data_IF_275851819175
#
_entry.id   IF_275851819175
#
_cell.length_a   1.000
_cell.length_b   1.000
_cell.length_c   1.000
_cell.angle_alpha   90.00
_cell.angle_beta   90.00
_cell.angle_gamma   90.00
#
_symmetry.space_group_name_H-M   'P 1'
#
loop_
_entity.id
_entity.type
_entity.pdbx_description
1 polymer ?
#
# COMPACT_ATOMS: atom_id res chain seq x y z
N UNK A 1 2.60 28.24 -8.89
CA UNK A 1 3.73 28.88 -8.31
C UNK A 1 5.08 28.30 -8.69
N UNK A 2 5.49 28.97 -9.02
CA UNK A 2 7.32 29.23 -9.44
C UNK A 2 7.70 28.36 -8.40
N UNK A 3 9.08 27.97 -8.21
CA UNK A 3 9.73 26.76 -7.84
C UNK A 3 10.80 27.97 -6.54
N UNK A 4 9.82 28.77 -6.08
CA UNK A 4 10.65 29.46 -5.08
C UNK A 4 10.03 29.81 -3.72
N UNK A 5 10.33 30.11 -2.47
CA UNK A 5 9.94 29.95 -1.23
C UNK A 5 8.45 30.77 -1.39
N UNK A 6 7.70 30.13 -0.37
CA UNK A 6 6.52 30.52 -0.02
C UNK A 6 6.34 31.52 0.84
N UNK A 7 4.83 32.43 1.15
CA UNK A 7 4.88 33.07 2.30
C UNK A 7 4.48 32.17 3.85
N UNK A 8 5.00 31.59 4.64
CA UNK A 8 4.68 31.12 4.99
C UNK A 8 3.92 31.82 6.49
N UNK A 9 3.06 31.47 7.33
CA UNK A 9 1.79 31.72 8.39
C UNK A 9 2.59 32.71 9.05
N UNK A 10 3.24 33.18 9.74
CA UNK A 10 3.73 33.98 10.38
C UNK A 10 4.41 35.02 9.55
N UNK A 11 5.21 34.91 8.25
CA UNK A 11 5.38 36.35 7.40
C UNK A 11 4.00 36.23 6.31
N UNK A 12 2.89 36.42 6.46
CA UNK A 12 1.39 36.26 6.08
C UNK A 12 0.52 37.28 7.43
N UNK A 13 0.82 37.02 8.45
CA UNK A 13 0.25 37.65 10.00
C UNK A 13 1.13 38.94 9.72
N UNK A 14 2.23 38.75 9.37
CA UNK A 14 3.46 40.34 9.42
C UNK A 14 2.85 41.15 8.03
N UNK A 15 2.45 40.97 7.02
CA UNK A 15 2.25 41.18 6.10
C UNK A 15 0.70 41.90 6.28
N UNK A 16 -0.14 41.02 6.74
CA UNK A 16 -1.54 41.60 7.07
C UNK A 16 -1.16 42.83 8.19
N UNK A 17 -0.21 42.58 9.06
CA UNK A 17 -0.56 43.46 9.66
C UNK A 17 -0.16 44.99 9.18
N UNK A 18 1.01 44.75 8.20
CA UNK A 18 1.50 45.95 7.43
C UNK A 18 0.63 46.63 6.59
N UNK A 19 -0.51 46.08 6.03
CA UNK A 19 -1.71 46.30 5.17
C UNK A 19 -2.41 47.10 6.19
N UNK A 20 -2.86 47.20 7.44
CA UNK A 20 -3.47 48.04 8.24
C UNK A 20 -2.65 49.33 8.82
N UNK A 21 -1.46 48.80 8.26
CA UNK A 21 -0.91 50.27 8.59
C UNK A 21 -0.58 50.95 7.36
N UNK A 22 -1.28 50.51 6.41
CA UNK A 22 -0.93 51.29 4.82
C UNK A 22 0.16 52.04 4.62
N UNK A 23 1.53 50.58 4.76
CA UNK A 23 2.85 50.66 4.23
C UNK A 23 2.60 50.22 3.19
N UNK A 24 3.99 50.66 2.48
CA UNK A 24 4.30 50.56 0.74
C UNK A 24 4.72 49.18 0.74
N UNK A 25 4.36 48.61 -0.35
CA UNK A 25 4.68 46.98 -0.62
C UNK A 25 6.81 47.46 -0.58
N UNK A 26 7.17 48.13 -1.10
CA UNK A 26 8.68 48.35 -1.27
C UNK A 26 9.37 48.30 0.30
N UNK A 27 8.54 48.74 1.28
CA UNK A 27 8.77 49.01 2.68
C UNK A 27 8.61 47.49 3.33
N UNK A 28 7.13 46.98 3.00
CA UNK A 28 6.90 45.39 3.70
C UNK A 28 8.02 44.52 3.11
N UNK A 29 8.59 44.77 1.80
CA UNK A 29 9.38 43.83 1.61
C UNK A 29 10.87 44.24 1.93
N UNK A 30 11.07 45.31 2.20
CA UNK A 30 12.76 45.55 3.27
C UNK A 30 12.54 44.99 4.60
N UNK A 31 11.27 44.94 5.53
CA UNK A 31 10.97 44.60 6.55
C UNK A 31 11.04 43.05 6.88
N UNK A 32 10.02 42.06 5.82
CA UNK A 32 10.21 41.25 6.25
C UNK A 32 10.89 40.00 5.25
N UNK A 33 12.25 40.65 4.61
CA UNK A 33 12.63 39.93 3.71
C UNK A 33 12.42 38.98 2.69
N UNK A 34 11.31 39.75 2.05
CA UNK A 34 9.74 38.41 0.96
C UNK A 34 10.24 39.74 -0.23
N UNK A 35 10.03 39.13 -1.76
CA UNK A 35 9.91 39.75 -2.44
C UNK A 35 8.76 40.64 -3.13
N UNK A 36 8.81 41.39 -3.32
CA UNK A 36 7.68 42.07 -3.55
C UNK A 36 6.84 41.93 -4.56
N UNK A 37 6.74 40.91 -5.53
CA UNK A 37 6.21 40.40 -6.06
C UNK A 37 5.35 39.06 -5.68
N UNK A 38 5.98 38.37 -4.43
CA UNK A 38 5.46 37.63 -3.40
C UNK A 38 4.55 38.52 -2.55
N UNK A 39 4.28 39.52 -2.27
CA UNK A 39 3.71 40.31 -1.15
C UNK A 39 2.48 40.74 -1.98
N UNK A 40 3.03 41.09 -3.25
CA UNK A 40 1.65 41.38 -4.16
C UNK A 40 1.21 40.69 -4.36
N UNK A 41 1.36 38.90 -4.86
CA UNK A 41 0.51 37.94 -5.55
C UNK A 41 -0.16 37.80 -4.08
N UNK A 42 0.26 37.80 -2.51
CA UNK A 42 -0.49 37.36 -1.51
C UNK A 42 -1.86 37.83 -1.09
N UNK A 43 -1.10 39.56 -1.61
CA UNK A 43 -2.22 40.23 -1.26
C UNK A 43 -3.36 40.68 -2.36
N UNK A 44 -2.97 40.00 -3.55
CA UNK A 44 -4.10 40.13 -4.57
C UNK A 44 -5.23 39.10 -4.14
N UNK A 45 -4.57 38.11 -3.24
CA UNK A 45 -5.65 36.65 -3.05
C UNK A 45 -5.41 36.03 -1.35
N UNK A 46 -5.63 36.66 -0.10
CA UNK A 46 -5.00 35.98 0.72
C UNK A 46 -5.84 34.47 0.83
N UNK A 47 -6.43 34.22 0.49
CA UNK A 47 -7.19 33.02 1.33
C UNK A 47 -7.23 31.97 0.30
N UNK A 48 -7.37 32.70 -1.19
CA UNK A 48 -6.39 31.22 -1.94
C UNK A 48 -5.04 31.02 -2.32
N UNK A 49 -4.36 31.60 -1.34
CA UNK A 49 -2.74 32.36 -1.28
C UNK A 49 -1.98 30.85 -0.92
N UNK A 50 -1.19 29.99 -1.60
CA UNK A 50 -0.95 28.21 -1.26
C UNK A 50 -1.58 27.36 -1.27
N UNK A 51 -2.87 27.56 -1.87
CA UNK A 51 -4.12 26.50 -2.07
C UNK A 51 -3.75 25.65 -2.95
N UNK A 52 -3.38 26.31 -4.04
CA UNK A 52 -3.05 25.14 -5.47
C UNK A 52 -1.90 24.26 -5.28
N UNK A 53 -2.50 22.69 -5.64
CA UNK A 53 -1.74 21.57 -5.44
C UNK A 53 -1.28 21.06 -6.72
N UNK A 54 0.17 20.99 -7.04
CA UNK A 54 0.53 20.50 -8.41
C UNK A 54 -0.05 19.12 -8.78
N UNK A 55 -0.48 19.00 -9.94
CA UNK A 55 -1.09 17.51 -10.61
C UNK A 55 0.20 16.42 -10.23
N UNK A 56 1.31 17.01 -9.60
CA UNK A 56 2.20 15.81 -10.02
C UNK A 56 2.76 14.73 -10.69
N UNK A 57 3.32 14.12 -10.72
CA UNK A 57 4.20 13.19 -11.58
C UNK A 57 3.08 12.07 -12.19
N UNK A 58 2.94 12.36 -13.49
CA UNK A 58 2.00 11.20 -13.93
C UNK A 58 2.22 10.01 -13.65
N UNK A 59 1.40 9.26 -13.54
CA UNK A 59 1.26 7.36 -13.33
C UNK A 59 2.00 6.55 -14.30
N UNK A 60 3.02 5.57 -13.71
CA UNK A 60 3.36 5.00 -14.79
C UNK A 60 2.82 3.71 -15.53
N UNK A 61 1.97 3.20 -14.59
CA UNK A 61 0.41 2.82 -15.38
C UNK A 61 -0.95 3.43 -15.36
N UNK A 62 -1.24 2.74 -16.26
CA UNK A 62 -3.01 3.21 -16.53
C UNK A 62 -3.37 2.42 -15.67
N UNK A 63 -4.77 2.81 -15.29
CA UNK A 63 -5.66 2.33 -14.35
C UNK A 63 -6.27 0.48 -15.31
N UNK A 64 -5.99 0.68 -16.27
CA UNK A 64 -6.07 -0.15 -17.71
C UNK A 64 -5.28 -1.02 -17.10
N UNK A 65 -4.29 -1.04 -17.32
CA UNK A 65 -2.86 -1.78 -17.21
C UNK A 65 -3.20 -2.30 -15.97
N UNK A 66 -3.09 -2.03 -14.75
CA UNK A 66 -3.37 -2.53 -13.27
C UNK A 66 -4.59 -3.69 -13.55
N UNK A 67 -5.61 -3.53 -14.08
CA UNK A 67 -6.55 -4.02 -14.03
C UNK A 67 -6.37 -5.58 -14.88
N UNK A 68 -5.48 -5.36 -15.87
CA UNK A 68 -5.03 -6.16 -16.92
C UNK A 68 -3.57 -7.20 -16.00
N UNK A 69 -2.89 -6.74 -15.66
CA UNK A 69 -2.15 -7.41 -14.60
C UNK A 69 -2.53 -8.80 -13.66
N UNK A 70 -3.57 -7.37 -12.82
CA UNK A 70 -4.90 -7.95 -11.86
C UNK A 70 -5.24 -9.18 -12.55
N UNK A 71 -5.87 -9.25 -13.47
CA UNK A 71 -6.92 -10.54 -14.44
C UNK A 71 -5.35 -11.45 -14.95
N UNK A 72 -4.01 -11.26 -15.38
CA UNK A 72 -3.51 -12.03 -16.32
C UNK A 72 -2.31 -12.97 -15.05
N UNK A 73 -2.49 -12.59 -13.30
CA UNK A 73 -2.46 -13.32 -12.15
C UNK A 73 -3.22 -14.41 -11.86
N UNK A 74 -4.43 -13.82 -11.70
CA UNK A 74 -5.25 -14.64 -11.29
C UNK A 74 -5.65 -15.66 -12.42
N UNK A 75 -5.74 -15.76 -13.73
CA UNK A 75 -5.63 -16.47 -14.47
C UNK A 75 -4.96 -17.81 -14.74
N UNK A 76 -3.64 -16.98 -14.31
CA UNK A 76 -1.85 -17.70 -13.88
C UNK A 76 -2.16 -18.73 -12.88
N UNK A 77 -2.69 -18.20 -12.26
CA UNK A 77 -3.02 -18.92 -10.60
C UNK A 77 -3.91 -20.24 -10.34
N UNK A 78 -5.22 -20.00 -11.30
CA UNK A 78 -6.31 -20.87 -11.73
C UNK A 78 -5.84 -21.65 -12.48
N UNK A 79 -5.27 -21.15 -13.35
CA UNK A 79 -4.44 -22.99 -14.27
C UNK A 79 -3.42 -23.64 -13.87
N UNK A 80 -2.44 -23.13 -12.80
CA UNK A 80 -1.82 -23.66 -12.11
C UNK A 80 -2.39 -25.00 -10.83
N UNK A 81 -3.50 -23.91 -10.34
CA UNK A 81 -4.15 -25.15 -9.32
C UNK A 81 -5.05 -26.32 -10.10
N UNK A 82 -5.25 -26.20 -11.35
CA UNK A 82 -6.08 -27.16 -11.83
C UNK A 82 -4.87 -28.30 -12.01
N UNK A 83 -3.99 -27.79 -12.57
CA UNK A 83 -2.58 -28.44 -12.46
C UNK A 83 -2.60 -29.19 -11.64
N UNK A 84 -2.24 -28.43 -11.12
CA UNK A 84 -2.00 -29.62 -9.19
C UNK A 84 -3.24 -30.30 -8.76
N UNK A 85 -4.40 -30.22 -9.68
CA UNK A 85 -5.07 -31.26 -8.52
C UNK A 85 -5.15 -32.12 -9.35
N UNK A 86 -5.02 -32.41 -10.75
CA UNK A 86 -5.20 -33.63 -11.61
C UNK A 86 -3.98 -34.38 -11.31
N UNK A 87 -2.84 -34.18 -10.59
CA UNK A 87 -1.84 -34.60 -10.48
C UNK A 87 -1.90 -35.52 -9.17
N UNK A 88 -2.82 -35.34 -8.14
CA UNK A 88 -2.47 -35.66 -7.02
C UNK A 88 -3.57 -36.57 -6.15
N UNK A 89 -4.60 -36.64 -7.28
CA UNK A 89 -5.84 -37.42 -7.15
C UNK A 89 -6.45 -37.43 -5.66
N UNK A 90 -6.80 -36.61 -5.20
CA UNK A 90 -7.61 -36.41 -4.04
C UNK A 90 -8.96 -36.10 -4.22
N UNK A 91 -10.23 -37.19 -3.55
CA UNK A 91 -11.09 -36.29 -3.38
C UNK A 91 -11.80 -34.66 -3.41
N UNK A 92 -12.66 -34.27 -4.56
CA UNK A 92 -12.82 -32.75 -4.88
C UNK A 92 -12.94 -32.05 -3.75
N UNK A 93 -13.64 -32.03 -2.69
CA UNK A 93 -14.21 -31.72 -1.42
C UNK A 93 -13.46 -30.95 -0.35
N UNK A 94 -12.50 -32.16 -0.02
CA UNK A 94 -11.27 -31.43 0.76
C UNK A 94 -10.26 -30.36 -0.16
N UNK A 95 -10.18 -30.58 -1.03
CA UNK A 95 -9.25 -29.79 -1.83
C UNK A 95 -9.86 -28.32 -2.18
N UNK A 96 -11.07 -28.70 -2.84
CA UNK A 96 -11.74 -27.35 -3.28
C UNK A 96 -11.76 -26.69 -2.15
N UNK A 97 -12.03 -26.93 -1.30
CA UNK A 97 -12.29 -25.84 0.33
C UNK A 97 -10.92 -25.38 0.51
N UNK A 98 -9.67 -25.89 0.47
CA UNK A 98 -8.51 -25.82 0.77
C UNK A 98 -7.54 -24.58 0.17
N UNK A 99 -8.10 -24.74 -1.74
CA UNK A 99 -8.00 -24.08 -2.82
C UNK A 99 -8.40 -22.93 -2.86
N UNK A 100 -9.59 -22.83 -2.27
CA UNK A 100 -10.04 -21.64 -2.49
C UNK A 100 -10.16 -20.48 -1.15
N UNK A 101 -9.56 -21.56 -0.37
CA UNK A 101 -9.02 -20.44 1.31
C UNK A 101 -7.52 -20.23 0.90
N UNK A 102 -6.74 -20.82 0.18
CA UNK A 102 -5.30 -20.62 -0.38
C UNK A 102 -5.65 -19.26 -1.67
N UNK A 103 -6.87 -19.50 -2.07
CA UNK A 103 -6.88 -18.49 -3.37
C UNK A 103 -6.93 -17.09 -2.81
N UNK A 104 -7.58 -16.62 -1.50
CA UNK A 104 -7.39 -15.71 -1.19
C UNK A 104 -6.10 -14.64 -0.67
N UNK A 105 -5.62 -13.12 -0.92
CA UNK A 105 -4.42 -12.86 -0.87
C UNK A 105 -3.78 -12.85 0.20
N UNK A 106 -4.38 -12.58 1.13
CA UNK A 106 -4.39 -12.78 2.45
C UNK A 106 -3.95 -13.93 3.53
N UNK A 107 -5.00 -14.81 3.21
CA UNK A 107 -5.00 -16.23 3.74
C UNK A 107 -3.57 -16.86 3.05
N UNK A 108 -3.54 -16.59 1.95
CA UNK A 108 -1.84 -17.03 1.12
C UNK A 108 -0.82 -16.65 1.93
N UNK A 109 -0.96 -15.06 1.89
CA UNK A 109 0.54 -14.54 2.53
C UNK A 109 0.72 -15.01 3.94
N UNK A 110 -0.35 -15.32 4.60
CA UNK A 110 -0.18 -15.61 6.30
C UNK A 110 0.39 -17.00 6.41
N UNK A 111 -0.02 -17.83 5.49
CA UNK A 111 0.06 -19.80 5.40
C UNK A 111 1.91 -19.61 4.58
N UNK A 112 2.00 -19.11 3.83
CA UNK A 112 3.35 -19.33 3.32
C UNK A 112 4.41 -18.26 4.24
N UNK A 113 4.10 -17.17 5.37
CA UNK A 113 4.79 -17.04 5.69
C UNK A 113 5.25 -17.69 6.87
N UNK A 114 4.19 -18.66 7.60
CA UNK A 114 4.59 -19.66 8.36
C UNK A 114 5.39 -20.61 8.09
N UNK A 115 5.04 -20.90 6.72
CA UNK A 115 6.11 -21.92 6.31
C UNK A 115 7.47 -21.79 6.44
N UNK A 116 7.72 -20.51 5.91
CA UNK A 116 8.78 -20.47 5.33
C UNK A 116 9.46 -19.46 6.32
N UNK A 117 9.20 -19.73 7.47
CA UNK A 117 10.07 -19.61 8.66
C UNK A 117 10.22 -20.77 9.09
N UNK A 118 9.49 -21.94 9.50
CA UNK A 118 9.10 -23.14 9.97
C UNK A 118 10.43 -24.24 9.53
N UNK A 119 10.53 -23.82 7.66
CA UNK A 119 11.34 -24.77 6.82
C UNK A 119 12.68 -24.18 7.02
N UNK A 120 13.08 -22.60 7.16
CA UNK A 120 14.22 -22.21 7.40
C UNK A 120 14.24 -22.07 8.94
N UNK A 121 13.68 -22.88 9.96
CA UNK A 121 13.73 -22.51 11.06
C UNK A 121 15.96 -22.59 11.13
N UNK A 122 16.14 -21.88 12.54
CA UNK A 122 17.51 -22.02 12.73
C UNK A 122 18.42 -22.02 12.12
N UNK A 123 18.28 -21.00 10.62
CA UNK A 123 19.36 -21.15 8.94
C UNK A 123 19.86 -22.46 8.78
N UNK A 124 18.20 -23.24 8.96
CA UNK A 124 18.56 -23.86 7.70
C UNK A 124 18.57 -24.28 6.65
N UNK A 125 19.43 -24.66 5.37
CA UNK A 125 19.42 -24.60 4.33
C UNK A 125 19.55 -26.11 3.65
N UNK A 126 19.06 -25.60 2.54
CA UNK A 126 18.99 -27.13 1.52
C UNK A 126 19.84 -27.22 0.19
N UNK A 127 20.29 -27.97 0.06
CA UNK A 127 21.36 -28.25 -0.88
C UNK A 127 20.87 -28.69 -2.22
N UNK A 128 19.40 -29.20 -2.32
CA UNK A 128 18.85 -29.82 -3.59
C UNK A 128 17.46 -29.07 -3.36
N UNK A 129 16.90 -29.13 -4.72
CA UNK A 129 15.49 -28.84 -5.04
C UNK A 129 14.60 -29.50 -4.34
N UNK A 130 15.24 -30.87 -4.21
CA UNK A 130 14.41 -32.13 -3.77
C UNK A 130 14.04 -31.77 -2.45
N UNK A 131 15.19 -31.87 -2.04
CA UNK A 131 15.33 -31.83 0.31
C UNK A 131 14.28 -30.82 0.26
N UNK A 132 14.22 -29.60 -0.18
CA UNK A 132 13.73 -28.30 -0.16
C UNK A 132 12.18 -28.79 -0.30
N UNK A 133 11.66 -29.36 -1.21
CA UNK A 133 10.20 -29.93 -1.40
C UNK A 133 9.87 -31.03 -0.33
N UNK A 134 10.44 -31.77 0.12
CA UNK A 134 10.22 -32.89 1.19
C UNK A 134 10.31 -32.06 2.64
N UNK A 135 10.91 -30.88 2.64
CA UNK A 135 10.96 -30.48 4.11
C UNK A 135 9.57 -29.99 3.89
N UNK A 136 8.96 -28.97 3.02
CA UNK A 136 8.04 -28.22 2.60
C UNK A 136 6.63 -28.92 3.15
N UNK A 137 7.15 -30.41 2.60
CA UNK A 137 5.47 -31.42 2.11
C UNK A 137 5.81 -31.70 4.41
N UNK A 138 7.10 -31.42 4.69
CA UNK A 138 6.60 -32.24 6.12
C UNK A 138 6.50 -30.89 7.13
N UNK A 139 6.69 -29.94 7.03
CA UNK A 139 6.53 -29.14 7.43
C UNK A 139 4.85 -28.45 7.51
N UNK A 140 4.33 -28.56 6.03
CA UNK A 140 2.84 -28.01 5.82
C UNK A 140 1.94 -29.56 6.39
N UNK A 141 2.04 -31.03 6.62
CA UNK A 141 1.74 -31.68 6.94
C UNK A 141 1.66 -31.48 8.85
N UNK A 142 2.35 -30.81 9.38
CA UNK A 142 2.02 -30.09 11.01
C UNK A 142 1.16 -29.09 11.02
N UNK A 143 0.78 -28.64 10.10
CA UNK A 143 -0.01 -27.69 10.12
C UNK A 143 -1.32 -28.21 10.48
N UNK A 144 -2.37 -28.00 11.43
CA UNK A 144 -3.88 -28.71 12.15
C UNK A 144 -4.71 -28.02 10.90
N UNK A 145 -5.63 -28.58 10.26
CA UNK A 145 -6.67 -28.14 9.54
C UNK A 145 -7.43 -27.03 10.64
N UNK A 146 -8.01 -27.24 11.71
CA UNK A 146 -8.24 -26.37 12.23
C UNK A 146 -7.46 -24.62 12.29
N UNK A 147 -6.52 -24.99 12.14
CA UNK A 147 -5.47 -23.45 12.12
C UNK A 147 -5.66 -22.50 10.95
N UNK A 148 -5.93 -23.44 9.39
CA UNK A 148 -6.93 -23.04 8.15
C UNK A 148 -8.19 -22.54 8.31
N UNK A 149 -8.92 -23.20 9.08
CA UNK A 149 -10.18 -22.87 9.30
C UNK A 149 -10.31 -21.51 9.81
N UNK A 150 -9.81 -21.45 11.31
CA UNK A 150 -9.70 -19.94 11.60
C UNK A 150 -9.21 -19.13 11.15
N UNK A 151 -8.56 -19.23 10.31
CA UNK A 151 -7.51 -17.64 9.58
C UNK A 151 -8.75 -17.53 8.60
N UNK A 152 -9.11 -18.70 7.69
CA UNK A 152 -10.49 -18.19 6.48
C UNK A 152 -11.57 -17.53 7.52
N UNK A 153 -11.91 -18.01 8.47
CA UNK A 153 -12.36 -17.46 9.26
C UNK A 153 -12.82 -16.20 9.78
N UNK A 154 -11.16 -15.68 9.86
CA UNK A 154 -11.11 -14.72 10.51
C UNK A 154 -10.92 -13.40 9.37
N UNK A 155 -11.27 -13.85 7.89
CA UNK A 155 -10.81 -13.00 6.66
C UNK A 155 -11.88 -11.77 6.87
N UNK A 156 -12.85 -11.90 6.62
CA UNK A 156 -14.40 -11.02 6.91
C UNK A 156 -14.13 -10.30 7.64
N UNK A 157 -13.67 -10.42 9.05
CA UNK A 157 -13.17 -9.68 9.94
C UNK A 157 -12.06 -8.56 9.34
N UNK A 158 -11.39 -9.12 9.16
CA UNK A 158 -9.93 -8.40 8.77
C UNK A 158 -10.13 -7.36 7.35
N UNK A 159 -10.70 -7.60 6.34
CA UNK A 159 -11.12 -7.01 5.42
C UNK A 159 -12.09 -5.66 5.78
N UNK A 160 -12.88 -6.18 6.37
CA UNK A 160 -13.78 -5.08 7.56
C UNK A 160 -13.21 -3.95 7.94
N UNK A 161 -11.92 -4.56 8.69
CA UNK A 161 -11.26 -3.81 9.50
C UNK A 161 -9.93 -2.56 8.58
N UNK A 162 -9.75 -3.47 7.60
CA UNK A 162 -8.69 -2.75 6.63
C UNK A 162 -9.71 -1.50 5.71
N UNK A 163 -11.13 -1.71 5.41
CA UNK A 163 -11.91 -0.68 5.18
C UNK A 163 -11.99 0.38 6.05
N UNK A 164 -12.31 -0.07 7.09
CA UNK A 164 -13.14 1.25 8.73
C UNK A 164 -11.34 1.59 8.26
N UNK A 165 -9.81 1.35 8.08
CA UNK A 165 -8.82 1.70 8.57
C UNK A 165 -8.01 2.65 7.26
N UNK A 166 -9.57 2.70 6.08
CA UNK A 166 -8.79 3.27 4.89
C UNK A 166 -7.55 2.47 3.81
N UNK A 167 -7.15 1.34 4.19
CA UNK A 167 -6.24 0.83 4.12
C UNK A 167 -4.69 0.57 5.15
N UNK A 168 -4.75 1.11 6.00
CA UNK A 168 -4.13 0.84 7.68
C UNK A 168 -4.12 0.00 8.34
N UNK A 169 -3.07 -0.45 9.07
CA UNK A 169 -2.35 -1.65 9.26
C UNK A 169 -3.38 -2.23 10.41
N UNK A 170 -3.61 -3.53 10.53
CA UNK A 170 -4.76 -4.18 10.94
C UNK A 170 -4.14 -5.49 11.94
N UNK A 171 -3.17 -5.26 12.17
CA UNK A 171 -2.69 -6.13 13.65
C UNK A 171 -2.49 -5.74 14.74
#
# INVERSE_FOLDING_TARGET
MGRGKTLTMPERAQVDLMVQLNMSISLMSARIHCSRTLNDCYMSDPVAYGTSKSTGRARKLKQRDERNVARAVSNTMNQSLQQHSSLLGFEEDQSARLASVLAEPESNRKSLGFLTRSVYKNGKQYNSISELKDAVKTEWSKIHPSYLENLSNSMPNRIFQVIQKNGGFTG
#
